data_IF_858433966300
#
_entry.id   IF_858433966300
#
_cell.length_a   1.000
_cell.length_b   1.000
_cell.length_c   1.000
_cell.angle_alpha   90.00
_cell.angle_beta   90.00
_cell.angle_gamma   90.00
#
_symmetry.space_group_name_H-M   'P 1'
#
loop_
_entity.id
_entity.type
_entity.pdbx_description
1 polymer ?
#
# COMPACT_ATOMS: atom_id res chain seq x y z
N UNK A 1 19.76 -11.51 6.10
CA UNK A 1 18.13 -10.60 5.22
C UNK A 1 17.70 -10.09 6.49
N UNK A 2 17.60 -8.59 6.70
CA UNK A 2 16.57 -8.00 7.74
C UNK A 2 14.82 -8.01 7.17
N UNK A 3 14.58 -8.41 8.71
CA UNK A 3 12.90 -8.49 8.38
C UNK A 3 12.37 -7.03 8.83
N UNK A 4 10.71 -6.71 8.06
CA UNK A 4 10.29 -5.75 8.35
C UNK A 4 8.89 -6.02 9.43
N UNK A 5 8.82 -5.40 10.31
CA UNK A 5 7.41 -5.90 10.95
C UNK A 5 6.92 -4.76 11.14
N UNK A 6 5.58 -4.14 10.38
CA UNK A 6 4.60 -2.96 10.23
C UNK A 6 3.40 -3.31 10.86
N UNK A 7 3.22 -2.51 11.96
CA UNK A 7 1.79 -2.72 12.33
C UNK A 7 1.24 -1.38 12.22
N UNK A 8 -0.01 -1.70 11.13
CA UNK A 8 -1.27 -0.88 11.19
C UNK A 8 -2.20 -0.78 11.78
N UNK A 9 -2.60 0.17 11.87
CA UNK A 9 -3.72 0.48 12.51
C UNK A 9 -4.75 1.08 12.22
N UNK A 10 -5.99 0.79 11.82
CA UNK A 10 -7.10 1.71 11.25
C UNK A 10 -7.96 2.18 12.06
N UNK A 11 -7.86 3.24 12.07
CA UNK A 11 -8.60 4.08 13.24
C UNK A 11 -10.05 4.32 12.93
N UNK A 12 -10.45 4.36 11.32
CA UNK A 12 -11.18 4.37 11.46
C UNK A 12 -12.69 2.80 11.64
N UNK A 13 -12.05 1.83 10.98
CA UNK A 13 -12.41 0.70 11.51
C UNK A 13 -12.43 -0.14 12.78
N UNK A 14 -11.21 0.69 13.74
CA UNK A 14 -11.06 0.29 14.96
C UNK A 14 -10.19 -1.27 14.67
N UNK A 15 -9.51 -1.61 13.46
CA UNK A 15 -8.80 -2.66 12.92
C UNK A 15 -6.98 -2.46 13.76
N UNK A 16 -6.40 -3.60 13.75
CA UNK A 16 -5.45 -3.35 13.97
C UNK A 16 -4.64 -4.84 13.35
N UNK A 17 -4.31 -4.78 12.36
CA UNK A 17 -2.67 -5.90 11.79
C UNK A 17 -1.65 -5.43 12.16
N UNK A 18 -0.68 -6.85 12.03
CA UNK A 18 0.31 -6.72 12.06
C UNK A 18 1.01 -7.36 10.51
N UNK A 19 1.71 -6.59 9.65
CA UNK A 19 2.32 -7.02 8.41
C UNK A 19 3.99 -7.23 8.51
N UNK A 20 4.08 -8.55 7.79
CA UNK A 20 5.78 -9.18 8.08
C UNK A 20 6.00 -9.27 6.64
N UNK A 21 7.58 -8.46 5.75
CA UNK A 21 7.90 -8.63 4.83
C UNK A 21 9.71 -8.58 5.05
N UNK A 22 10.68 -9.30 4.34
CA UNK A 22 11.66 -8.78 3.75
C UNK A 22 12.11 -7.22 3.83
N UNK A 23 13.39 -6.58 4.41
CA UNK A 23 13.45 -5.65 4.76
C UNK A 23 12.93 -5.02 2.60
N UNK A 24 14.10 -5.36 1.98
CA UNK A 24 14.39 -5.02 1.09
C UNK A 24 13.25 -4.82 -0.08
N UNK A 25 12.11 -5.79 0.04
CA UNK A 25 11.10 -5.87 -0.36
C UNK A 25 10.37 -4.24 -0.22
N UNK A 26 10.00 -4.30 0.63
CA UNK A 26 9.44 -3.10 1.57
C UNK A 26 10.26 -1.68 1.29
N UNK A 27 11.69 -1.61 0.80
CA UNK A 27 12.69 -0.13 0.70
C UNK A 27 12.56 -0.26 -0.99
N UNK A 28 12.60 -1.42 -1.63
CA UNK A 28 12.45 -1.66 -3.45
C UNK A 28 11.08 -0.96 -3.61
N UNK A 29 10.02 -1.24 -2.88
CA UNK A 29 8.82 -0.97 -3.49
C UNK A 29 8.25 0.52 -3.17
N UNK A 30 8.49 0.70 -2.06
CA UNK A 30 8.13 2.21 -1.12
C UNK A 30 9.09 2.94 -0.67
N UNK A 31 9.55 4.23 -1.45
CA UNK A 31 10.81 4.89 -1.53
C UNK A 31 10.65 5.79 -0.15
N UNK A 32 9.34 5.99 0.14
CA UNK A 32 8.95 7.06 1.20
C UNK A 32 9.18 6.33 2.37
N UNK A 33 9.17 4.77 2.45
CA UNK A 33 9.89 4.13 3.97
C UNK A 33 11.82 4.40 3.75
N UNK A 34 12.47 4.38 2.43
CA UNK A 34 13.70 4.38 2.17
C UNK A 34 14.38 5.48 3.36
N UNK A 35 13.53 6.75 3.06
CA UNK A 35 14.63 8.12 3.61
C UNK A 35 14.54 7.56 4.80
N UNK A 36 13.64 7.21 5.68
CA UNK A 36 13.38 7.28 7.44
C UNK A 36 14.14 5.37 7.64
N UNK A 37 14.00 4.63 6.63
CA UNK A 37 14.76 3.35 7.75
C UNK A 37 16.32 3.24 7.11
N UNK A 38 16.22 3.42 5.82
CA UNK A 38 18.14 3.69 5.32
C UNK A 38 18.92 3.94 6.73
N UNK A 39 18.75 4.63 7.80
CA UNK A 39 19.32 5.37 8.36
C UNK A 39 19.14 4.28 10.17
N UNK A 40 18.41 3.44 10.17
CA UNK A 40 18.26 2.76 11.11
C UNK A 40 19.06 1.23 10.91
N UNK A 41 18.79 1.00 9.44
CA UNK A 41 18.83 -0.53 9.20
C UNK A 41 20.66 -1.05 8.94
N UNK A 42 21.22 -1.15 9.90
CA UNK A 42 22.34 -1.80 9.84
C UNK A 42 22.02 -2.88 10.01
N UNK A 43 21.59 -4.05 9.00
CA UNK A 43 21.30 -5.65 9.17
C UNK A 43 20.06 -6.07 10.46
N UNK A 44 19.42 -5.07 10.78
CA UNK A 44 18.63 -5.28 12.33
C UNK A 44 16.64 -5.12 11.23
N UNK A 45 16.34 -5.75 12.49
CA UNK A 45 15.10 -6.15 12.65
C UNK A 45 14.32 -5.02 12.82
N UNK A 46 13.68 -4.12 12.03
CA UNK A 46 13.02 -3.05 11.89
C UNK A 46 11.21 -3.57 12.26
N UNK A 47 11.02 -2.48 13.60
CA UNK A 47 9.43 -2.78 13.43
C UNK A 47 9.18 -1.12 13.85
N UNK A 48 7.73 -1.02 12.82
CA UNK A 48 7.43 0.41 12.67
C UNK A 48 5.76 0.13 12.75
N UNK A 49 5.19 0.94 13.11
CA UNK A 49 3.73 1.19 13.24
C UNK A 49 3.46 2.88 12.72
N UNK A 50 2.07 2.61 11.69
CA UNK A 50 1.62 3.48 10.78
C UNK A 50 0.28 3.33 11.07
N UNK A 51 -0.84 4.69 10.66
CA UNK A 51 -2.12 4.65 10.81
C UNK A 51 -2.51 4.43 9.57
N UNK A 52 -3.41 3.99 8.89
CA UNK A 52 -3.83 3.74 7.70
C UNK A 52 -5.22 2.70 7.35
N UNK A 53 -5.64 2.31 6.22
CA UNK A 53 -6.77 1.49 6.46
C UNK A 53 -5.90 0.12 6.25
N UNK A 54 -6.11 -0.85 6.86
CA UNK A 54 -5.78 -1.98 6.90
C UNK A 54 -5.68 -2.75 5.70
N UNK A 55 -6.70 -2.80 4.80
CA UNK A 55 -7.12 -3.10 3.81
C UNK A 55 -5.98 -2.44 2.49
N UNK A 56 -6.21 -1.00 2.49
CA UNK A 56 -5.16 -0.60 1.67
C UNK A 56 -4.07 -0.83 1.64
N UNK A 57 -3.37 -1.18 2.80
CA UNK A 57 -2.38 -1.48 3.48
C UNK A 57 -1.35 -2.85 3.08
N UNK A 58 -2.67 -3.79 3.51
CA UNK A 58 -2.37 -5.12 3.15
C UNK A 58 -2.45 -5.49 1.52
N UNK A 59 -2.99 -4.70 0.57
CA UNK A 59 -3.02 -4.59 -0.86
C UNK A 59 -1.45 -4.19 -1.72
N UNK A 60 -1.23 -3.13 -0.87
CA UNK A 60 0.08 -2.43 -1.40
C UNK A 60 1.11 -3.24 -1.22
N UNK A 61 1.04 -4.12 0.42
CA UNK A 61 2.18 -4.97 0.74
C UNK A 61 1.94 -6.59 -0.50
N UNK A 62 1.10 -6.65 -0.95
CA UNK A 62 0.94 -7.97 -1.40
C UNK A 62 1.55 -7.48 -3.25
N UNK A 63 1.22 -6.37 -3.67
CA UNK A 63 1.94 -5.67 -4.52
C UNK A 63 3.23 -5.66 -4.72
N UNK A 64 3.74 -5.25 -3.21
CA UNK A 64 5.45 -5.20 -3.65
C UNK A 64 5.72 -6.60 -3.96
N UNK A 65 4.67 -7.71 -2.82
CA UNK A 65 5.33 -8.96 -2.77
C UNK A 65 5.34 -9.52 -4.35
N UNK A 66 4.53 -9.87 -5.16
CA UNK A 66 4.30 -9.45 -6.05
C UNK A 66 5.55 -9.09 -7.16
N UNK A 67 5.80 -7.91 -6.85
CA UNK A 67 6.86 -7.69 -7.76
C UNK A 67 8.77 -8.54 -7.20
N UNK A 68 8.35 -8.96 -6.48
CA UNK A 68 9.64 -9.89 -5.80
C UNK A 68 8.98 -11.84 -6.30
N UNK A 69 8.13 -11.99 -7.01
CA UNK A 69 7.57 -13.22 -7.13
C UNK A 69 7.19 -14.17 -5.77
N UNK A 70 7.16 -13.13 -5.03
CA UNK A 70 6.98 -13.60 -3.56
C UNK A 70 5.36 -13.87 -3.35
N UNK A 71 4.32 -13.28 -4.26
CA UNK A 71 2.91 -13.06 -4.00
C UNK A 71 1.93 -13.35 -5.34
N UNK A 72 0.76 -13.71 -5.47
CA UNK A 72 0.67 -13.34 -6.78
C UNK A 72 -0.26 -12.08 -6.51
N UNK A 73 0.35 -11.00 -8.18
CA UNK A 73 -0.54 -9.66 -8.42
C UNK A 73 -1.84 -9.05 -8.64
N UNK A 74 -2.14 -8.72 -6.83
CA UNK A 74 -2.89 -8.16 -6.20
C UNK A 74 -4.05 -7.48 -7.90
N UNK A 75 -5.34 -7.65 -7.60
CA UNK A 75 -5.94 -7.07 -8.85
C UNK A 75 -6.99 -5.47 -8.64
N UNK A 76 -6.94 -4.37 -9.61
CA UNK A 76 -8.04 -3.69 -9.05
C UNK A 76 -9.15 -3.65 -9.66
N UNK A 77 -10.00 -2.94 -8.52
CA UNK A 77 -11.10 -2.77 -8.64
C UNK A 77 -12.07 -1.59 -8.69
N UNK A 78 -12.50 -1.27 -9.05
CA UNK A 78 -13.39 0.00 -8.94
C UNK A 78 -13.87 0.52 -7.48
N UNK A 79 -13.79 -0.09 -6.07
CA UNK A 79 -13.64 0.48 -5.22
C UNK A 79 -12.38 0.37 -4.27
N UNK A 80 -11.58 0.28 -4.84
CA UNK A 80 -10.45 0.32 -4.21
C UNK A 80 -8.73 1.27 -5.33
N UNK A 81 -9.69 1.22 -6.63
CA UNK A 81 -8.33 1.78 -7.67
C UNK A 81 -8.00 3.53 -7.17
N UNK A 82 -9.03 4.03 -6.57
CA UNK A 82 -8.26 5.39 -6.12
C UNK A 82 -7.48 5.46 -4.87
N UNK A 83 -7.86 4.62 -4.14
CA UNK A 83 -7.43 4.63 -2.59
C UNK A 83 -6.42 3.90 -2.57
N UNK A 84 -5.59 2.63 -3.56
CA UNK A 84 -4.58 2.53 -4.22
C UNK A 84 -3.28 3.62 -4.56
N UNK A 85 -4.41 4.59 -5.42
CA UNK A 85 -3.61 5.28 -6.30
C UNK A 85 -3.24 6.75 -5.20
N UNK A 86 -4.06 6.86 -4.53
CA UNK A 86 -3.74 7.79 -3.86
C UNK A 86 -2.41 7.57 -2.66
N UNK A 87 -2.54 6.14 -1.96
CA UNK A 87 -1.63 6.12 -1.46
C UNK A 87 -0.23 5.33 -1.55
N UNK A 88 -0.32 5.07 -2.93
CA UNK A 88 0.95 4.83 -3.67
C UNK A 88 2.03 5.98 -4.24
N UNK A 89 0.81 6.90 -4.69
CA UNK A 89 2.05 8.19 -4.71
C UNK A 89 2.22 8.68 -2.87
N UNK A 90 1.71 8.81 -2.19
CA UNK A 90 2.26 8.99 -1.09
C UNK A 90 3.44 8.17 -0.46
N UNK A 91 3.15 7.13 -1.12
CA UNK A 91 4.70 6.30 -0.16
C UNK A 91 5.30 6.11 -1.45
N UNK A 92 5.45 7.16 -2.35
CA UNK A 92 6.18 7.38 -3.70
C UNK A 92 6.66 5.47 -4.67
N UNK A 93 5.69 5.10 -5.20
CA UNK A 93 5.52 3.88 -5.54
C UNK A 93 5.02 4.15 -6.87
N UNK A 94 6.06 4.48 -7.79
CA UNK A 94 5.86 5.19 -9.15
C UNK A 94 5.43 4.28 -10.20
N UNK A 95 5.70 3.17 -10.20
CA UNK A 95 4.82 2.13 -11.34
C UNK A 95 3.80 1.76 -11.14
N UNK A 96 2.97 2.17 -9.62
CA UNK A 96 1.75 0.99 -9.28
C UNK A 96 0.80 2.78 -9.54
N UNK A 97 1.30 4.24 -9.02
CA UNK A 97 0.97 5.33 -9.39
C UNK A 97 0.05 5.24 -11.01
N UNK A 98 1.26 4.79 -11.74
CA UNK A 98 0.94 4.30 -13.18
C UNK A 98 0.14 3.63 -13.05
N UNK A 99 0.01 2.53 -13.21
CA UNK A 99 -0.79 1.14 -13.16
C UNK A 99 -2.33 1.68 -12.87
N UNK A 100 -2.50 2.33 -11.33
CA UNK A 100 -3.39 2.60 -10.95
C UNK A 100 -4.23 3.85 -11.65
N UNK A 101 -3.68 4.92 -12.42
CA UNK A 101 -4.14 5.85 -13.36
C UNK A 101 -4.96 5.49 -14.67
N UNK A 102 -3.93 4.47 -15.04
CA UNK A 102 -4.27 3.74 -16.44
C UNK A 102 -5.69 2.82 -16.01
N UNK A 103 -5.54 2.17 -14.80
CA UNK A 103 -7.09 1.63 -14.79
C UNK A 103 -8.18 2.47 -14.30
N UNK A 104 -7.59 3.22 -13.89
CA UNK A 104 -8.93 4.38 -13.79
C UNK A 104 -9.79 4.97 -14.84
N UNK A 105 -8.41 5.57 -15.56
CA UNK A 105 -9.19 6.18 -17.00
C UNK A 105 -9.58 5.34 -17.90
N UNK A 106 -9.34 4.02 -18.00
CA UNK A 106 -10.03 2.89 -18.30
C UNK A 106 -11.43 2.80 -18.06
N UNK A 107 -11.41 2.76 -16.50
CA UNK A 107 -12.89 2.60 -16.17
C UNK A 107 -13.26 3.99 -15.57
N UNK A 108 -13.25 5.01 -15.63
CA UNK A 108 -13.79 6.17 -15.14
C UNK A 108 -15.15 6.29 -15.28
N UNK A 109 -15.87 5.74 -16.23
CA UNK A 109 -17.90 5.58 -16.45
C UNK A 109 -18.12 4.80 -15.08
N UNK A 110 -17.79 3.42 -14.52
CA UNK A 110 -18.10 2.79 -13.55
C UNK A 110 -17.64 3.53 -12.43
N UNK A 111 -16.28 4.17 -12.12
CA UNK A 111 -16.23 4.92 -10.85
C UNK A 111 -16.81 5.71 -10.72
N UNK A 112 -17.33 6.76 -11.32
CA UNK A 112 -18.40 7.92 -11.13
C UNK A 112 -19.57 7.43 -11.34
N UNK A 113 -20.42 6.31 -11.78
CA UNK A 113 -21.14 5.58 -11.88
C UNK A 113 -21.67 4.83 -10.35
N UNK A 114 -20.97 4.46 -9.68
CA UNK A 114 -20.38 3.83 -8.29
C UNK A 114 -21.74 4.65 -7.55
N UNK A 115 -22.24 3.49 -6.41
CA UNK A 115 -22.32 4.57 -5.36
C UNK A 115 -21.18 4.43 -4.21
N UNK A 116 -20.75 6.05 -4.13
CA UNK A 116 -20.11 5.90 -3.48
C UNK A 116 -20.29 6.14 -1.88
N UNK A 117 -21.20 5.79 -1.40
CA UNK A 117 -22.11 5.53 -0.46
C UNK A 117 -20.54 5.79 1.13
N UNK A 118 -19.89 5.24 0.86
CA UNK A 118 -18.36 6.01 1.77
C UNK A 118 -17.66 6.96 1.48
N UNK A 119 -17.50 7.55 0.47
CA UNK A 119 -16.63 9.01 -0.07
C UNK A 119 -17.79 10.15 0.38
N UNK A 120 -18.39 10.16 1.68
CA UNK A 120 -18.88 11.28 1.88
C UNK A 120 -17.71 11.98 3.37
N UNK A 121 -17.34 13.14 2.22
CA UNK A 121 -16.74 14.06 3.56
C UNK A 121 -17.01 14.46 4.59
N UNK A 122 -16.83 13.69 5.60
CA UNK A 122 -17.45 13.89 6.73
C UNK A 122 -15.73 13.87 7.76
#
# INVERSE_FOLDING_TARGET
MGLASINVWDEQKGLRQTFQCELEVLLSSMRYFRTYLRVIADHRNIQISVHCDVLVFSWLLQWAKAQHGQAELPKFSAWNCLQIMISSEFLQMEHLVAEAGAFAAANLQKLVSGSWDGFIWR
#
